data_IF_306734479359
#
_entry.id   IF_306734479359
#
_cell.length_a   1.000
_cell.length_b   1.000
_cell.length_c   1.000
_cell.angle_alpha   90.00
_cell.angle_beta   90.00
_cell.angle_gamma   90.00
#
_symmetry.space_group_name_H-M   'P 1'
#
loop_
_entity.id
_entity.type
_entity.pdbx_description
1 polymer ?
#
# COMPACT_ATOMS: atom_id res chain seq x y z
N UNK A 1 18.58 -1.20 0.74
CA UNK A 1 18.06 -1.69 0.70
C UNK A 1 17.04 -1.68 1.95
N UNK A 2 17.51 -1.16 3.23
CA UNK A 2 17.27 -1.42 4.50
C UNK A 2 15.82 -0.59 4.77
N UNK A 3 15.96 0.85 4.77
CA UNK A 3 14.86 1.31 5.01
C UNK A 3 13.36 0.91 4.64
N UNK A 4 12.82 0.85 2.98
CA UNK A 4 11.85 1.07 2.97
C UNK A 4 10.92 -0.46 2.91
N UNK A 5 12.32 -1.76 2.83
CA UNK A 5 11.44 -2.57 2.98
C UNK A 5 11.34 -2.89 4.64
N UNK A 6 11.73 -2.16 5.48
CA UNK A 6 11.76 -2.45 7.22
C UNK A 6 10.61 -1.53 7.12
N UNK A 7 9.70 -0.76 6.24
CA UNK A 7 8.65 -0.29 6.74
C UNK A 7 7.57 -0.95 5.95
N UNK A 8 7.82 -1.71 5.33
CA UNK A 8 7.11 -2.62 4.61
C UNK A 8 6.56 -3.62 5.62
N UNK A 9 7.89 -4.44 5.87
CA UNK A 9 7.79 -5.54 7.12
C UNK A 9 6.39 -5.48 8.26
N UNK A 10 7.22 -3.62 8.74
CA UNK A 10 6.31 -3.28 10.16
C UNK A 10 4.78 -3.10 9.60
N UNK A 11 4.21 -2.77 7.89
CA UNK A 11 3.34 -2.27 7.63
C UNK A 11 2.75 -4.20 7.25
N UNK A 12 2.72 -4.75 7.18
CA UNK A 12 2.80 -6.37 7.11
C UNK A 12 2.76 -6.76 8.53
N UNK A 13 3.26 -6.56 9.35
CA UNK A 13 3.14 -6.95 11.18
C UNK A 13 1.61 -6.18 11.67
N UNK A 14 1.56 -4.87 11.27
CA UNK A 14 0.50 -4.35 11.83
C UNK A 14 -0.54 -4.81 11.37
N UNK A 15 -0.96 -5.05 9.85
CA UNK A 15 -1.81 -5.67 9.10
C UNK A 15 -2.18 -7.00 9.79
N UNK A 16 -1.55 -8.00 10.12
CA UNK A 16 -1.53 -9.06 10.97
C UNK A 16 -2.03 -8.96 12.17
N UNK A 17 -1.66 -7.80 13.05
CA UNK A 17 -2.22 -7.74 14.36
C UNK A 17 -3.54 -6.98 14.30
N UNK A 18 -3.82 -6.25 13.53
CA UNK A 18 -5.40 -5.92 13.70
C UNK A 18 -6.10 -6.90 12.65
N UNK A 19 -5.93 -7.90 11.65
CA UNK A 19 -6.61 -8.65 10.97
C UNK A 19 -7.16 -9.92 12.80
N UNK A 20 -5.92 -10.01 13.26
CA UNK A 20 -6.15 -10.97 14.71
C UNK A 20 -7.02 -10.48 15.67
N UNK A 21 -6.94 -9.34 16.31
CA UNK A 21 -7.42 -8.58 16.72
C UNK A 21 -9.15 -8.40 16.08
N UNK A 22 -9.51 -8.67 15.25
CA UNK A 22 -11.00 -8.84 14.66
C UNK A 22 -11.37 -10.28 14.88
N UNK A 23 -10.78 -11.64 15.25
CA UNK A 23 -11.37 -12.39 15.05
C UNK A 23 -11.25 -13.03 16.83
N UNK A 24 -10.73 -11.78 17.52
CA UNK A 24 -10.63 -12.38 19.06
C UNK A 24 -12.29 -12.18 19.45
N UNK A 25 -13.14 -13.57 20.00
CA UNK A 25 -14.18 -13.36 20.60
C UNK A 25 -14.56 -12.32 21.69
N UNK A 26 -15.78 -12.23 21.50
CA UNK A 26 -16.89 -11.13 22.38
C UNK A 26 -17.21 -11.61 24.12
N UNK A 27 -16.10 -12.07 24.79
CA UNK A 27 -16.59 -12.43 25.76
C UNK A 27 -16.93 -10.69 26.67
N UNK A 28 -16.29 -9.82 26.04
CA UNK A 28 -16.30 -8.56 26.53
C UNK A 28 -16.38 -7.37 25.41
N UNK A 29 -17.53 -7.32 24.99
CA UNK A 29 -17.45 -6.39 23.63
C UNK A 29 -16.93 -4.99 23.43
N UNK A 30 -16.76 -4.04 25.01
CA UNK A 30 -16.44 -2.65 24.82
C UNK A 30 -14.69 -2.81 25.02
N UNK A 31 -13.98 -3.81 25.78
CA UNK A 31 -13.06 -4.00 25.57
C UNK A 31 -12.57 -4.71 24.38
N UNK A 32 -13.05 -5.21 23.44
CA UNK A 32 -12.59 -5.99 22.36
C UNK A 32 -13.00 -4.92 21.27
N UNK A 33 -14.15 -3.83 21.28
CA UNK A 33 -14.06 -2.34 20.29
C UNK A 33 -12.95 -1.85 20.23
N UNK A 34 -12.34 -1.57 21.61
CA UNK A 34 -11.25 -0.32 22.18
C UNK A 34 -10.49 -0.82 21.51
N UNK A 35 -9.65 -2.29 21.74
CA UNK A 35 -8.67 -3.00 21.17
C UNK A 35 -8.46 -3.01 19.82
N UNK A 36 -9.70 -3.00 19.28
CA UNK A 36 -10.00 -3.30 17.44
C UNK A 36 -9.39 -1.64 16.99
N UNK A 37 -10.15 -0.49 18.16
CA UNK A 37 -9.94 0.72 16.88
C UNK A 37 -8.67 1.36 17.39
N UNK A 38 -7.98 0.72 18.52
CA UNK A 38 -6.44 1.11 18.75
C UNK A 38 -5.60 0.58 17.84
N UNK A 39 -5.57 -0.42 17.39
CA UNK A 39 -4.97 -1.18 16.32
C UNK A 39 -5.00 -1.11 14.83
N UNK A 40 -6.70 -0.51 14.76
CA UNK A 40 -6.49 -0.26 13.24
C UNK A 40 -6.07 1.13 13.41
N UNK A 41 -6.38 2.15 14.34
CA UNK A 41 -5.86 3.37 14.43
C UNK A 41 -3.95 3.59 13.93
N UNK A 42 -3.38 2.43 15.21
CA UNK A 42 -1.87 2.55 14.79
C UNK A 42 -1.16 1.85 13.02
N UNK A 43 -2.42 1.19 12.81
CA UNK A 43 -2.29 0.80 11.35
C UNK A 43 -2.21 1.83 10.18
N UNK A 44 -3.34 2.60 10.43
CA UNK A 44 -3.60 3.77 9.69
C UNK A 44 -2.69 5.05 9.61
N UNK A 45 -2.27 4.67 10.65
CA UNK A 45 -1.47 6.36 11.14
C UNK A 45 0.05 5.44 10.36
N UNK A 46 0.90 4.50 10.77
CA UNK A 46 1.73 3.85 10.28
C UNK A 46 1.59 3.71 8.77
N UNK A 47 0.34 3.80 7.63
CA UNK A 47 0.39 3.50 6.56
C UNK A 47 0.62 5.03 5.92
N UNK A 48 -0.18 6.18 6.90
CA UNK A 48 -0.30 7.71 5.73
C UNK A 48 1.16 8.13 6.37
N UNK A 49 1.83 7.63 7.28
CA UNK A 49 3.43 8.22 7.28
C UNK A 49 4.61 7.69 6.81
N UNK A 50 4.29 6.40 6.03
CA UNK A 50 4.79 5.66 4.72
C UNK A 50 4.55 6.58 3.88
N UNK A 51 3.29 6.82 3.25
CA UNK A 51 2.88 7.30 2.31
C UNK A 51 3.52 8.63 2.33
N UNK A 52 3.65 9.54 3.47
CA UNK A 52 4.07 10.94 3.75
C UNK A 52 5.37 10.88 3.56
N UNK A 53 6.32 10.33 3.86
CA UNK A 53 7.82 10.42 3.47
C UNK A 53 7.83 9.70 2.19
N UNK A 54 7.51 8.62 1.50
CA UNK A 54 7.45 8.74 0.11
C UNK A 54 7.38 9.81 -0.75
N UNK A 55 6.10 10.34 -0.16
CA UNK A 55 6.14 11.50 -1.59
C UNK A 55 7.01 12.88 -1.58
N UNK A 56 7.72 12.71 -0.01
CA UNK A 56 9.20 13.40 -0.53
C UNK A 56 9.89 13.21 -1.15
N UNK A 57 9.86 12.15 -1.38
CA UNK A 57 11.35 11.63 -1.82
C UNK A 57 11.78 12.20 -3.33
N UNK A 58 12.87 12.93 -3.28
CA UNK A 58 13.08 13.66 -4.90
C UNK A 58 12.69 12.29 -5.89
N UNK A 59 11.93 12.76 -6.96
CA UNK A 59 11.71 11.45 -8.13
C UNK A 59 10.44 11.43 -8.03
N UNK A 60 9.74 11.34 -6.95
CA UNK A 60 8.28 10.47 -6.89
C UNK A 60 7.15 11.52 -7.02
N UNK A 61 6.13 11.32 -7.98
CA UNK A 61 5.76 12.53 -8.08
C UNK A 61 4.31 12.17 -7.41
N UNK A 62 3.73 11.05 -6.73
CA UNK A 62 2.85 11.05 -6.00
C UNK A 62 2.62 9.64 -5.09
N UNK A 63 2.24 9.46 -3.96
CA UNK A 63 2.27 8.27 -3.09
C UNK A 63 0.70 8.01 -2.69
N UNK A 64 0.27 7.44 -3.15
CA UNK A 64 -0.67 6.36 -2.03
C UNK A 64 -1.42 5.24 -2.09
N UNK A 65 -2.47 4.22 -0.91
CA UNK A 65 -2.24 3.71 -0.24
C UNK A 65 -3.82 3.13 -0.53
N UNK A 66 -4.30 1.84 -1.17
CA UNK A 66 -5.85 1.59 -0.88
C UNK A 66 -5.74 0.65 -0.12
N UNK A 67 -7.27 -0.08 -0.01
CA UNK A 67 -7.53 -1.00 0.64
C UNK A 67 -9.03 -1.35 0.07
N UNK A 68 -9.46 -2.86 -0.14
CA UNK A 68 -10.73 -2.92 -1.23
C UNK A 68 -10.93 -1.54 -1.77
N UNK A 69 -10.49 -1.13 -2.53
CA UNK A 69 -10.37 -0.10 -3.90
C UNK A 69 -10.84 1.15 -3.12
N UNK A 70 -11.24 1.58 -1.81
CA UNK A 70 -11.07 2.79 -0.65
C UNK A 70 -9.53 3.23 -0.44
N UNK A 71 -9.45 4.53 -0.60
CA UNK A 71 -8.08 5.47 -0.41
C UNK A 71 -8.29 5.35 1.14
N UNK A 72 -6.80 4.91 1.59
CA UNK A 72 -6.43 4.90 3.29
C UNK A 72 -5.54 6.05 3.43
N UNK A 73 -4.71 6.85 2.47
CA UNK A 73 -3.68 7.25 2.71
C UNK A 73 -2.89 8.04 1.19
N UNK A 74 -2.93 9.32 1.18
CA UNK A 74 -2.34 9.97 -0.10
C UNK A 74 -1.40 10.81 0.50
N UNK A 75 -0.13 11.25 -0.29
CA UNK A 75 1.06 12.38 -0.19
C UNK A 75 0.84 13.61 -0.87
N UNK A 76 -0.30 13.70 -1.82
CA UNK A 76 -0.56 14.97 -2.48
C UNK A 76 -1.99 14.70 -2.80
N UNK A 77 -2.34 15.78 -3.13
CA UNK A 77 -4.15 15.98 -3.37
C UNK A 77 -3.98 15.32 -5.23
N UNK A 78 -4.47 14.23 -5.51
CA UNK A 78 -4.91 13.50 -6.70
C UNK A 78 -6.24 13.97 -6.87
N UNK A 79 -6.45 14.52 -8.49
CA UNK A 79 -7.86 14.82 -9.05
C UNK A 79 -8.15 12.91 -9.28
N UNK A 80 -9.71 12.84 -8.42
CA UNK A 80 -10.44 11.71 -9.23
C UNK A 80 -9.61 10.57 -8.37
N UNK A 81 -8.93 10.68 -7.22
CA UNK A 81 -8.27 9.40 -6.67
C UNK A 81 -9.23 8.42 -6.20
N UNK A 82 -10.33 8.37 -5.79
CA UNK A 82 -11.10 6.97 -5.64
C UNK A 82 -11.46 6.41 -6.78
N UNK A 83 -11.68 7.33 -7.72
CA UNK A 83 -11.89 6.19 -9.19
C UNK A 83 -10.57 5.28 -9.58
N UNK A 84 -9.27 6.62 -8.96
CA UNK A 84 -7.83 5.82 -9.26
C UNK A 84 -8.22 4.31 -8.75
N UNK A 85 -8.12 4.33 -7.31
CA UNK A 85 -8.48 3.44 -6.30
C UNK A 85 -9.36 2.28 -7.05
N UNK A 86 -10.25 2.42 -7.31
CA UNK A 86 -11.31 1.37 -8.09
C UNK A 86 -10.42 0.99 -9.03
N UNK A 87 -9.84 1.41 -9.95
CA UNK A 87 -9.43 1.13 -11.31
C UNK A 87 -7.40 0.45 -10.73
N UNK A 88 -7.17 0.47 -10.36
CA UNK A 88 -6.06 0.16 -8.89
C UNK A 88 -6.65 -1.20 -8.62
N UNK A 89 -7.62 -1.53 -8.44
CA UNK A 89 -8.09 -2.87 -7.87
C UNK A 89 -8.77 -3.56 -8.55
N UNK A 90 -9.21 -3.38 -9.90
CA UNK A 90 -9.72 -4.08 -11.24
C UNK A 90 -8.32 -4.59 -11.91
N UNK A 91 -7.21 -3.58 -11.60
CA UNK A 91 -5.97 -3.76 -11.97
C UNK A 91 -5.68 -5.16 -11.59
N UNK A 92 -5.08 -4.94 -9.88
CA UNK A 92 -5.07 -6.23 -9.22
C UNK A 92 -5.54 -7.53 -9.44
N UNK A 93 -6.77 -7.45 -9.40
CA UNK A 93 -8.20 -8.25 -10.00
C UNK A 93 -7.60 -9.35 -10.89
N UNK A 94 -7.53 -8.38 -12.03
CA UNK A 94 -6.93 -8.52 -13.70
C UNK A 94 -6.03 -9.72 -13.44
N UNK A 95 -4.67 -8.94 -12.80
CA UNK A 95 -3.23 -9.68 -12.65
C UNK A 95 -2.88 -10.67 -12.06
N UNK A 96 -4.06 -11.64 -11.34
CA UNK A 96 -4.05 -12.12 -10.08
C UNK A 96 -4.22 -13.67 -10.84
N UNK A 97 -5.56 -13.07 -11.71
CA UNK A 97 -6.16 -14.18 -12.77
C UNK A 97 -4.84 -14.39 -13.64
N UNK A 98 -4.32 -13.80 -14.39
CA UNK A 98 -3.10 -13.38 -15.16
C UNK A 98 -1.89 -14.39 -14.63
N UNK A 99 -1.26 -14.02 -13.07
CA UNK A 99 -0.61 -14.83 -12.32
C UNK A 99 -0.94 -16.19 -12.04
N UNK A 100 -2.22 -16.81 -12.27
CA UNK A 100 -2.31 -18.09 -12.15
C UNK A 100 -2.16 -18.67 -13.14
N UNK A 101 -2.38 -17.77 -14.45
CA UNK A 101 -2.43 -18.51 -15.43
C UNK A 101 -0.55 -19.18 -16.32
N UNK A 102 0.09 -18.17 -15.48
CA UNK A 102 0.99 -17.67 -15.94
C UNK A 102 2.24 -18.69 -14.85
N UNK A 103 1.63 -19.18 -13.51
CA UNK A 103 2.53 -19.69 -12.74
C UNK A 103 3.46 -18.71 -12.07
N UNK A 104 2.99 -17.56 -11.93
CA UNK A 104 3.75 -16.31 -11.23
C UNK A 104 3.73 -16.68 -9.96
N UNK A 105 2.69 -17.31 -9.13
CA UNK A 105 2.61 -17.36 -7.65
C UNK A 105 1.55 -16.31 -7.04
N UNK A 106 2.25 -15.58 -6.12
CA UNK A 106 1.68 -14.51 -4.89
C UNK A 106 2.16 -13.23 -5.99
N UNK A 107 1.19 -12.50 -6.44
CA UNK A 107 1.62 -10.91 -7.29
C UNK A 107 2.07 -9.92 -6.33
N UNK A 108 3.36 -9.56 -6.19
CA UNK A 108 3.81 -8.98 -5.07
C UNK A 108 3.99 -7.64 -5.62
N UNK A 109 4.07 -7.06 -6.59
CA UNK A 109 4.03 -6.50 -7.48
C UNK A 109 3.40 -5.93 -9.03
N UNK A 110 3.14 -4.73 -9.16
CA UNK A 110 2.58 -4.36 -10.65
C UNK A 110 3.47 -3.17 -11.50
N UNK A 111 3.77 -2.96 -12.66
CA UNK A 111 4.60 -2.09 -12.91
C UNK A 111 3.55 -1.40 -14.10
N UNK A 112 3.16 -0.14 -14.33
CA UNK A 112 2.70 0.68 -15.91
C UNK A 112 3.50 1.49 -15.72
N UNK A 113 3.99 1.68 -17.13
CA UNK A 113 4.95 2.45 -18.06
C UNK A 113 3.97 3.28 -18.68
N UNK A 114 4.06 4.29 -19.00
CA UNK A 114 3.34 5.05 -19.51
C UNK A 114 4.36 5.66 -20.46
N UNK A 115 4.23 6.66 -21.25
CA UNK A 115 5.05 7.56 -22.13
C UNK A 115 5.64 8.59 -21.33
N UNK A 116 5.24 9.25 -20.68
CA UNK A 116 6.02 10.74 -19.03
C UNK A 116 6.22 9.75 -17.94
N UNK A 117 5.45 9.05 -17.18
CA UNK A 117 5.45 8.80 -15.83
C UNK A 117 4.93 7.21 -15.62
N UNK A 118 5.25 6.56 -14.97
CA UNK A 118 5.19 5.47 -14.42
C UNK A 118 4.22 5.26 -12.87
N UNK A 119 3.76 4.27 -12.72
CA UNK A 119 2.95 3.51 -11.09
C UNK A 119 3.47 2.35 -11.01
N UNK A 120 4.01 2.46 -9.56
CA UNK A 120 4.71 0.77 -9.15
C UNK A 120 3.07 0.33 -8.18
N UNK A 121 2.89 -0.89 -8.46
CA UNK A 121 1.75 -1.40 -7.41
C UNK A 121 2.26 -2.12 -6.80
N UNK A 122 2.49 -2.20 -5.84
CA UNK A 122 2.38 -2.80 -4.27
C UNK A 122 1.79 -3.66 -3.58
N UNK A 123 1.81 -4.83 -3.35
CA UNK A 123 0.77 -5.52 -2.17
C UNK A 123 1.81 -5.51 -1.14
N UNK A 124 0.65 -5.10 -0.43
CA UNK A 124 1.10 -5.44 1.38
C UNK A 124 0.02 -5.89 2.30
N UNK A 125 0.47 -6.63 1.87
CA UNK A 125 -0.91 -8.19 2.93
C UNK A 125 -2.19 -7.53 2.27
N UNK A 126 -3.13 -6.80 3.17
CA UNK A 126 -4.80 -6.26 2.02
C UNK A 126 -4.44 -5.33 1.65
N UNK A 127 -3.15 -4.41 1.75
CA UNK A 127 -3.31 -3.57 1.27
C UNK A 127 -2.34 -3.22 -0.25
N UNK A 128 -3.12 -1.91 -1.16
CA UNK A 128 -1.98 -1.83 -2.30
C UNK A 128 -1.93 -0.37 -1.99
N UNK A 129 -0.42 -0.44 -1.81
CA UNK A 129 0.32 0.83 -2.28
C UNK A 129 1.15 1.15 -3.45
N UNK A 130 0.99 2.68 -3.74
CA UNK A 130 0.83 2.89 -5.69
C UNK A 130 1.79 4.51 -5.38
N UNK A 131 2.83 4.07 -5.95
CA UNK A 131 4.03 5.17 -6.30
C UNK A 131 4.12 5.61 -7.95
N UNK A 132 3.50 6.58 -8.27
CA UNK A 132 3.66 7.59 -9.36
C UNK A 132 5.11 8.21 -8.91
N UNK A 133 6.16 7.73 -10.64
CA UNK A 133 7.41 8.76 -10.45
C UNK A 133 7.26 8.71 -12.14
N UNK A 134 8.42 9.93 -12.81
CA UNK A 134 8.50 9.80 -13.95
C UNK A 134 8.97 8.50 -14.48
N UNK A 135 9.19 8.39 -15.75
CA UNK A 135 9.61 7.07 -16.31
C UNK A 135 10.89 6.55 -16.45
N UNK A 136 11.88 7.63 -16.05
CA UNK A 136 13.14 7.69 -16.28
C UNK A 136 13.68 7.39 -14.97
N UNK A 137 12.94 7.22 -13.80
CA UNK A 137 13.26 7.81 -12.49
C UNK A 137 13.49 6.43 -12.38
N UNK A 138 14.85 5.26 -11.69
CA UNK A 138 14.48 4.37 -10.86
C UNK A 138 14.28 4.70 -9.99
N UNK A 139 12.98 3.95 -9.61
CA UNK A 139 12.23 4.33 -8.71
C UNK A 139 12.61 2.81 -7.04
N UNK A 140 13.34 1.79 -7.61
CA UNK A 140 13.95 1.36 -6.40
C UNK A 140 15.38 1.89 -5.46
N UNK A 141 16.13 2.66 -7.00
CA UNK A 141 16.93 2.83 -6.47
C UNK A 141 16.78 4.32 -5.75
N UNK A 142 15.79 4.94 -6.15
CA UNK A 142 15.21 6.20 -5.32
C UNK A 142 14.55 5.85 -3.90
N UNK A 143 13.86 5.02 -3.53
CA UNK A 143 13.62 3.94 -2.26
C UNK A 143 14.78 3.78 -1.68
N UNK A 144 15.59 3.28 -2.39
CA UNK A 144 17.02 2.73 -1.24
C UNK A 144 17.84 3.88 -1.02
N UNK A 145 17.55 5.49 -1.26
CA UNK A 145 18.75 6.17 -0.76
C UNK A 145 18.18 7.27 0.53
N UNK A 146 17.06 6.60 0.92
CA UNK A 146 16.48 7.44 2.43
C UNK A 146 16.86 6.18 3.58
N UNK A 147 18.35 5.84 3.39
CA UNK A 147 18.38 5.10 4.99
C UNK A 147 19.74 6.27 5.40
#
# INVERSE_FOLDING_TARGET
>A
MHWFQAQLTELSRLADEYAISQQQSTSNIINASEKIRLKRAEFIDAVQALVDKVGKIKGISACAAYHDGLILAQSAQLAAIDAFGATVQDSARAAQQGAALLGLGELEQIVVVGAQNKVAMLSIGPLMLCIASPKEINLASVLNRQA
#
